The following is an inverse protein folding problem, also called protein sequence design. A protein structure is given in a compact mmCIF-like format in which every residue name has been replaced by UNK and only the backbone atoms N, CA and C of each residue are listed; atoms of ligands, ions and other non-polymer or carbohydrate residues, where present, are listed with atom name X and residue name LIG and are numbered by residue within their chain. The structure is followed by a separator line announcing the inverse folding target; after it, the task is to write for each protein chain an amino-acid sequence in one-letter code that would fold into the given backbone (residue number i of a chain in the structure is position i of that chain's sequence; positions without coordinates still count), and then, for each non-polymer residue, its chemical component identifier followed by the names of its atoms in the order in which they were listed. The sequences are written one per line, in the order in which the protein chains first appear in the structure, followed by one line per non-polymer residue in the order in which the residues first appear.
data_IF_753651538355
#
_entry.id   IF_753651538355
#
_cell.length_a   1.000
_cell.length_b   1.000
_cell.length_c   1.000
_cell.angle_alpha   90.00
_cell.angle_beta   90.00
_cell.angle_gamma   90.00
#
_symmetry.space_group_name_H-M   'P 1'
#
loop_
_entity.id
_entity.type
_entity.pdbx_description
1 polymer ?
#
# COMPACT_ATOMS: atom_id res chain seq x y z
N UNK A 1 0.29 14.54 7.55
CA UNK A 1 -0.44 13.30 6.82
C UNK A 1 -1.12 12.24 7.52
N UNK A 2 -2.06 11.58 7.87
CA UNK A 2 -2.44 10.73 8.20
C UNK A 2 -1.83 8.94 7.11
N UNK A 3 -2.25 8.28 7.92
CA UNK A 3 -1.29 6.52 6.95
C UNK A 3 -2.34 5.92 7.24
N UNK A 4 -3.33 5.16 6.63
CA UNK A 4 -4.27 4.26 6.65
C UNK A 4 -3.19 3.01 6.13
N UNK A 5 -2.86 1.69 6.97
CA UNK A 5 -1.93 0.40 6.49
C UNK A 5 -2.95 -0.52 6.33
N UNK A 6 -3.06 -1.34 5.27
CA UNK A 6 -3.94 -1.71 5.29
C UNK A 6 -3.13 -3.31 5.61
N UNK A 7 -4.11 -4.47 5.32
CA UNK A 7 -3.38 -5.72 5.67
C UNK A 7 -2.51 -5.84 6.77
N UNK A 8 -3.25 -5.26 7.73
CA UNK A 8 -2.28 -5.29 9.55
C UNK A 8 -2.89 -6.57 9.99
N UNK A 9 -2.68 -7.20 9.48
CA UNK A 9 -2.81 -8.93 10.14
C UNK A 9 -1.56 -9.95 9.37
N UNK A 10 -1.21 -8.73 8.85
CA UNK A 10 0.56 -9.46 8.12
C UNK A 10 1.80 -8.71 8.70
N UNK A 11 2.62 -9.16 8.61
CA UNK A 11 3.94 -9.06 9.67
C UNK A 11 4.89 -8.04 9.35
N UNK A 12 4.60 -7.67 8.21
CA UNK A 12 5.34 -6.34 7.12
C UNK A 12 4.56 -5.02 7.61
N UNK A 13 2.95 -5.22 7.44
CA UNK A 13 1.75 -4.55 7.22
C UNK A 13 2.24 -3.78 9.02
N UNK A 14 2.38 -4.64 10.26
CA UNK A 14 2.50 -4.57 11.50
C UNK A 14 4.06 -3.33 11.86
N UNK A 15 5.23 -4.07 11.09
CA UNK A 15 6.41 -2.99 11.12
C UNK A 15 6.24 -1.83 10.00
N UNK A 16 5.46 -1.50 9.24
CA UNK A 16 4.62 -0.44 8.42
C UNK A 16 3.98 0.74 9.61
N UNK A 17 3.02 -0.11 10.28
CA UNK A 17 2.56 0.81 11.71
C UNK A 17 3.56 1.36 12.40
N UNK A 18 4.34 0.54 13.21
CA UNK A 18 5.31 0.82 13.89
C UNK A 18 6.32 1.61 13.90
N UNK A 19 6.97 1.73 12.36
CA UNK A 19 7.75 3.08 11.69
C UNK A 19 6.73 4.03 11.53
N UNK A 20 5.79 4.44 11.31
CA UNK A 20 5.14 5.53 11.49
C UNK A 20 4.51 5.91 11.83
N UNK A 21 4.33 5.18 13.27
CA UNK A 21 3.76 5.37 14.51
C UNK A 21 5.11 6.08 15.44
N UNK A 22 6.25 5.30 15.33
CA UNK A 22 7.51 5.81 15.32
C UNK A 22 7.69 7.13 14.73
N UNK A 23 7.44 7.81 13.67
CA UNK A 23 7.81 8.78 12.77
C UNK A 23 6.74 10.01 13.38
N UNK A 24 6.24 9.56 14.05
CA UNK A 24 5.24 10.77 14.26
C UNK A 24 3.81 10.71 13.54
N UNK A 25 3.48 9.92 12.86
CA UNK A 25 2.84 9.77 11.70
C UNK A 25 1.42 8.82 12.41
N UNK A 26 0.10 9.80 12.57
CA UNK A 26 -1.31 8.65 13.04
C UNK A 26 -1.06 7.70 12.01
N UNK A 27 -1.14 6.64 12.33
CA UNK A 27 -0.85 4.74 11.54
C UNK A 27 -2.49 4.02 12.03
N UNK A 28 -3.47 4.39 11.08
CA UNK A 28 -4.69 3.97 11.24
C UNK A 28 -4.43 1.70 10.74
N UNK A 29 -4.31 1.11 11.59
CA UNK A 29 -4.89 -0.48 10.71
C UNK A 29 -5.80 -0.64 10.41
N UNK A 30 -5.60 -1.34 9.02
CA UNK A 30 -6.99 -1.96 8.78
C UNK A 30 -6.78 -3.38 8.72
N UNK A 31 -8.01 -4.11 9.02
CA UNK A 31 -7.18 -5.54 8.66
C UNK A 31 -9.00 -6.04 8.70
N UNK A 32 -9.21 -7.28 7.46
CA UNK A 32 -10.67 -7.67 7.52
C UNK A 32 -10.86 -8.63 9.14
N UNK A 33 -10.65 -8.73 9.37
CA UNK A 33 -10.30 -9.97 10.46
C UNK A 33 -9.99 -8.86 12.18
N UNK A 34 -10.91 -9.08 12.98
CA UNK A 34 -10.40 -8.41 14.32
C UNK A 34 -9.56 -8.44 15.19
N UNK A 35 -8.59 -9.87 14.95
CA UNK A 35 -7.40 -10.36 15.76
C UNK A 35 -6.73 -10.02 14.63
N UNK A 36 -6.53 -8.81 13.87
CA UNK A 36 -5.04 -8.65 13.02
C UNK A 36 -3.85 -7.96 14.33
N UNK A 37 -3.16 -8.48 14.16
CA UNK A 37 -1.92 -8.19 15.11
C UNK A 37 -1.54 -6.61 14.82
N UNK A 38 -1.73 -6.06 13.81
CA UNK A 38 -1.37 -4.74 13.70
C UNK A 38 -1.86 -3.69 14.21
N UNK A 39 -3.78 -4.17 14.22
CA UNK A 39 -4.88 -3.22 15.16
C UNK A 39 -4.03 -3.25 16.38
N UNK A 40 -3.49 -3.85 17.34
CA UNK A 40 -3.09 -4.17 18.90
C UNK A 40 -1.38 -3.61 18.59
N UNK A 41 -1.05 -3.05 17.86
CA UNK A 41 0.14 -2.20 17.89
C UNK A 41 -0.12 -1.19 19.00
N UNK A 42 0.76 -0.80 19.86
CA UNK A 42 0.67 0.19 20.81
C UNK A 42 1.01 1.62 20.07
N UNK A 43 1.37 1.58 18.89
CA UNK A 43 1.78 2.41 17.77
C UNK A 43 0.88 3.07 16.90
N UNK A 44 -0.15 1.87 16.43
CA UNK A 44 -1.60 2.09 15.81
C UNK A 44 -2.54 3.32 16.72
N UNK A 45 -2.96 4.46 15.64
CA UNK A 45 -3.62 5.57 16.08
C UNK A 45 -4.76 5.22 16.09
N UNK A 46 -5.33 3.72 15.76
CA UNK A 46 -6.69 3.64 15.32
C UNK A 46 -6.78 2.63 15.12
N UNK A 47 -7.94 1.37 14.67
CA UNK A 47 -8.06 0.68 14.23
C UNK A 47 -9.78 0.43 13.48
N UNK A 48 -9.27 0.03 12.00
CA UNK A 48 -10.09 0.18 11.17
C UNK A 48 -10.91 -1.38 10.68
N UNK A 49 -11.73 -1.62 10.03
CA UNK A 49 -12.69 -2.38 9.51
C UNK A 49 -13.81 -2.23 8.75
N UNK A 50 -13.53 -3.49 8.02
CA UNK A 50 -14.74 -3.24 6.90
C UNK A 50 -14.17 -2.86 5.63
N UNK A 51 -15.31 -2.24 4.33
CA UNK A 51 -14.33 -2.07 2.94
C UNK A 51 -13.36 -0.77 2.92
N UNK A 52 -12.47 -1.49 2.76
CA UNK A 52 -10.51 -0.50 2.61
C UNK A 52 -11.11 1.02 1.54
N UNK A 53 -12.07 1.25 0.69
CA UNK A 53 -12.04 2.35 0.29
C UNK A 53 -12.70 3.19 0.63
N UNK A 54 -14.20 2.57 1.10
CA UNK A 54 -15.01 3.44 2.45
C UNK A 54 -14.48 4.18 3.05
N UNK A 55 -13.60 3.17 3.87
CA UNK A 55 -12.84 3.57 4.72
C UNK A 55 -11.73 4.79 4.72
N UNK A 56 -10.69 4.50 3.40
CA UNK A 56 -9.83 5.51 2.86
C UNK A 56 -10.73 6.76 2.95
N UNK A 57 -12.15 6.90 2.00
CA UNK A 57 -12.89 8.05 1.83
C UNK A 57 -13.34 8.38 2.82
N UNK A 58 -13.78 8.18 3.94
CA UNK A 58 -14.64 8.55 5.13
C UNK A 58 -13.39 9.16 6.03
N UNK A 59 -12.05 8.57 6.28
CA UNK A 59 -10.76 9.26 6.66
C UNK A 59 -10.35 10.51 6.44
N UNK A 60 -10.16 10.69 4.41
CA UNK A 60 -9.69 11.56 3.94
C UNK A 60 -9.61 13.05 4.53
N UNK A 61 -7.86 13.73 4.84
CA UNK A 61 -7.17 13.33 3.61
C UNK A 61 -5.85 12.12 4.70
N UNK A 62 -5.94 10.97 3.91
CA UNK A 62 -5.00 10.09 4.06
C UNK A 62 -3.91 9.26 3.30
N UNK A 63 -3.21 8.96 3.47
CA UNK A 63 -2.01 8.07 2.52
C UNK A 63 -2.62 6.56 2.84
N UNK A 64 -2.54 5.63 1.72
CA UNK A 64 -2.93 4.59 2.19
C UNK A 64 -1.82 3.36 1.46
N UNK A 65 -1.67 2.24 2.41
CA UNK A 65 0.08 1.83 2.95
C UNK A 65 -0.62 0.14 2.57
N UNK A 66 -0.97 -0.48 1.60
CA UNK A 66 -0.85 -2.08 1.61
C UNK A 66 0.16 -2.50 2.04
N UNK A 67 -0.04 -4.24 2.45
CA UNK A 67 0.87 -4.94 2.35
C UNK A 67 0.95 -6.28 1.69
N UNK A 68 0.70 -6.17 0.73
CA UNK A 68 0.73 -7.53 -0.32
C UNK A 68 0.59 -6.80 -1.38
N UNK A 69 0.46 -7.43 -2.61
CA UNK A 69 0.35 -7.01 -4.17
C UNK A 69 -0.94 -7.19 -4.33
N UNK A 70 -2.02 -8.36 -3.67
CA UNK A 70 -3.22 -8.25 -4.59
C UNK A 70 -3.90 -7.10 -3.97
N UNK A 71 -3.34 -6.17 -2.80
CA UNK A 71 -4.15 -5.14 -2.11
C UNK A 71 -3.89 -3.78 -2.65
N UNK A 72 -2.61 -3.94 -3.14
CA UNK A 72 -2.76 -2.38 -4.74
C UNK A 72 -2.91 -2.23 -5.65
N UNK A 73 -3.46 -3.90 -6.37
CA UNK A 73 -3.76 -3.96 -7.25
C UNK A 73 -6.07 -3.43 -7.11
N UNK A 74 -6.36 -3.93 -6.05
CA UNK A 74 -7.57 -3.59 -5.32
C UNK A 74 -7.88 -2.18 -5.39
N UNK A 75 -6.21 -1.31 -4.60
CA UNK A 75 -6.52 -0.20 -4.25
C UNK A 75 -6.72 0.64 -6.10
N UNK A 76 -5.38 -0.07 -7.00
CA UNK A 76 -5.07 0.45 -8.05
C UNK A 76 -6.79 0.71 -9.20
N UNK A 77 -7.53 -0.19 -9.34
CA UNK A 77 -8.82 -0.66 -9.48
C UNK A 77 -9.61 0.21 -8.95
N UNK A 78 -9.92 0.90 -7.45
CA UNK A 78 -10.62 1.39 -7.22
C UNK A 78 -9.62 2.82 -7.11
N UNK A 79 -8.66 3.44 -7.22
CA UNK A 79 -8.51 4.79 -7.96
C UNK A 79 -9.78 5.61 -7.90
N UNK A 80 -10.58 5.33 -9.46
CA UNK A 80 -11.25 6.31 -10.19
C UNK A 80 -12.02 6.95 -9.05
N UNK A 81 -12.81 5.99 -7.92
CA UNK A 81 -13.81 5.89 -6.88
C UNK A 81 -13.13 6.57 -5.56
N UNK A 82 -11.76 6.05 -5.60
CA UNK A 82 -10.67 7.42 -4.28
C UNK A 82 -11.11 9.15 -4.52
N UNK A 83 -12.14 9.02 -3.56
CA UNK A 83 -11.45 10.71 -3.54
C UNK A 83 -10.46 11.36 -3.41
N UNK A 84 -10.40 12.83 -3.08
CA UNK A 84 -9.33 13.50 -3.86
C UNK A 84 -8.43 13.59 -2.28
N UNK A 85 -8.75 13.25 -1.57
CA UNK A 85 -8.50 12.94 -0.05
C UNK A 85 -7.57 12.04 0.04
N UNK A 86 -7.89 10.95 -0.96
CA UNK A 86 -6.99 9.63 -0.51
C UNK A 86 -5.60 9.71 -1.72
N UNK A 87 -4.51 9.14 -0.82
CA UNK A 87 -3.01 9.30 -1.72
C UNK A 87 -2.90 7.67 -1.78
N UNK A 88 -2.72 7.44 -2.62
CA UNK A 88 -1.67 6.11 -3.30
C UNK A 88 -0.64 6.34 -3.54
N UNK A 89 0.30 5.62 -2.36
CA UNK A 89 1.98 5.85 -2.98
C UNK A 89 2.55 5.03 -3.73
N UNK A 90 1.68 5.39 -5.15
CA UNK A 90 2.08 4.30 -6.17
C UNK A 90 1.92 5.27 -7.70
N UNK A 91 3.25 4.28 -8.40
CA UNK A 91 2.45 5.56 -9.88
C UNK A 91 1.62 5.27 -10.12
N UNK A 92 1.25 5.51 -11.40
CA UNK A 92 -0.01 5.40 -12.30
C UNK A 92 0.10 3.48 -12.68
N UNK A 93 -1.30 3.13 -12.97
CA UNK A 93 -1.86 1.46 -13.28
C UNK A 93 -1.25 1.07 -13.87
N UNK A 94 -0.58 2.15 -15.04
CA UNK A 94 0.34 1.88 -16.41
C UNK A 94 1.81 0.98 -15.70
N UNK A 95 2.35 2.34 -15.37
CA UNK A 95 3.53 2.09 -14.48
C UNK A 95 3.86 0.91 -13.90
N UNK A 96 2.74 0.69 -13.02
CA UNK A 96 2.87 -0.30 -11.84
C UNK A 96 2.66 -1.90 -12.76
N UNK A 97 2.32 -1.84 -13.98
CA UNK A 97 1.87 -2.63 -14.56
C UNK A 97 2.96 -2.88 -15.71
N UNK A 98 4.04 -2.10 -16.07
CA UNK A 98 5.33 -2.99 -16.80
C UNK A 98 6.06 -2.91 -16.00
N UNK A 99 6.55 -2.33 -14.88
CA UNK A 99 7.53 -2.63 -13.47
C UNK A 99 7.40 -4.00 -12.94
N UNK A 100 5.77 -4.82 -13.35
CA UNK A 100 5.60 -6.02 -12.85
C UNK A 100 5.18 -6.77 -14.10
N UNK A 101 5.73 -6.74 -15.04
CA UNK A 101 6.32 -7.67 -16.00
C UNK A 101 7.58 -8.43 -16.44
N UNK A 102 7.95 -9.05 -15.52
CA UNK A 102 9.20 -9.85 -15.65
C UNK A 102 10.26 -10.19 -16.84
N UNK A 103 9.37 -9.99 -17.77
CA UNK A 103 9.45 -10.02 -19.38
C UNK A 103 10.30 -9.26 -20.30
N UNK A 104 9.50 -8.05 -19.79
CA UNK A 104 10.04 -6.44 -19.96
C UNK A 104 10.63 -5.59 -18.73
N UNK A 105 11.63 -6.39 -17.92
CA UNK A 105 12.34 -5.55 -17.21
C UNK A 105 13.27 -5.35 -17.53
N UNK A 106 14.13 -6.69 -17.98
CA UNK A 106 14.92 -6.14 -18.73
C UNK A 106 15.36 -4.73 -19.37
N UNK A 107 14.67 -4.87 -20.78
CA UNK A 107 14.22 -3.76 -21.54
C UNK A 107 14.37 -2.28 -20.60
N UNK A 108 13.09 -2.11 -19.81
CA UNK A 108 13.07 -1.41 -19.19
C UNK A 108 14.07 -0.70 -18.30
N UNK A 109 14.22 -2.00 -17.86
CA UNK A 109 16.28 -1.36 -17.00
C UNK A 109 16.92 -0.56 -17.64
N UNK A 110 17.31 -1.44 -19.25
CA UNK A 110 18.27 -1.10 -20.10
C UNK A 110 17.92 0.54 -20.36
N UNK A 111 17.01 0.61 -20.90
CA UNK A 111 15.87 1.95 -21.05
C UNK A 111 16.42 3.31 -19.83
N UNK A 112 16.65 2.75 -18.85
CA UNK A 112 17.00 3.51 -17.75
C UNK A 112 18.46 3.59 -17.19
N UNK A 113 19.40 2.69 -18.28
CA UNK A 113 20.79 2.63 -17.92
C UNK A 113 21.26 2.01 -16.80
N UNK A 114 20.47 1.29 -16.64
CA UNK A 114 20.27 0.21 -14.68
C UNK A 114 21.06 -1.46 -15.78
N UNK A 115 22.16 -1.81 -15.39
CA UNK A 115 22.88 -2.97 -15.74
C UNK A 115 21.91 -4.13 -15.14
N UNK A 116 21.70 -4.95 -16.54
CA UNK A 116 20.74 -6.22 -16.46
C UNK A 116 21.58 -7.80 -16.38
N UNK A 117 20.99 -8.64 -15.89
CA UNK A 117 21.02 -9.97 -16.36
C UNK A 117 20.96 -10.31 -17.28
N UNK A 118 21.67 -11.57 -17.79
CA UNK A 118 21.40 -11.98 -19.06
C UNK A 118 20.00 -13.35 -18.94
N UNK A 119 18.78 -12.62 -19.91
CA UNK A 119 17.87 -13.47 -20.33
C UNK A 119 17.79 -13.87 -21.30
N UNK A 120 17.18 -15.40 -20.72
CA UNK A 120 16.99 -16.60 -21.89
C UNK A 120 15.46 -15.84 -23.07
N UNK A 121 15.17 -14.84 -22.72
CA UNK A 121 13.73 -14.44 -23.50
C UNK A 121 14.07 -12.59 -23.95
#
# INVERSE_FOLDING_TARGET
MDALVADANLRNAVAGIRGLGCAGVRAFAHAPARLGAGRWSRFAAGRETGDLAEVAARRGPIVVYPGREATIDALLALRPRLGGGVVLPYPDPDAVRALRDKRGLAELASGCGLPTPATLF
#
